data_IF_877418955298
#
_entry.id   IF_877418955298
#
_cell.length_a   1.000
_cell.length_b   1.000
_cell.length_c   1.000
_cell.angle_alpha   90.00
_cell.angle_beta   90.00
_cell.angle_gamma   90.00
#
_symmetry.space_group_name_H-M   'P 1'
#
loop_
_entity.id
_entity.type
_entity.pdbx_description
1 polymer ?
#
# COMPACT_ATOMS: atom_id res chain seq x y z
N UNK A 1 -12.75 2.85 19.37
CA UNK A 1 -12.14 1.71 18.66
C UNK A 1 -10.97 2.37 17.43
N UNK A 2 -11.45 3.45 16.95
CA UNK A 2 -11.07 3.74 15.91
C UNK A 2 -9.02 3.99 16.11
N UNK A 3 -8.41 4.31 17.25
CA UNK A 3 -6.94 4.31 16.64
C UNK A 3 -6.27 2.86 16.87
N UNK A 4 -6.89 1.86 16.71
CA UNK A 4 -6.16 0.38 16.70
C UNK A 4 -5.94 0.46 15.22
N UNK A 5 -7.05 0.07 14.20
CA UNK A 5 -6.89 0.01 13.31
C UNK A 5 -6.28 0.87 12.11
N UNK A 6 -6.11 2.19 12.17
CA UNK A 6 -5.51 3.09 11.91
C UNK A 6 -3.96 2.81 12.26
N UNK A 7 -3.91 2.67 13.57
CA UNK A 7 -2.34 2.20 13.88
C UNK A 7 -1.76 0.88 13.21
N UNK A 8 -2.81 -0.18 12.97
CA UNK A 8 -2.38 -1.14 12.03
C UNK A 8 -1.90 -1.48 10.77
N UNK A 9 -3.06 -0.14 9.93
CA UNK A 9 -2.92 -0.24 8.22
C UNK A 9 -1.24 0.27 8.52
N UNK A 10 -1.12 1.46 9.08
CA UNK A 10 0.38 2.19 8.68
C UNK A 10 1.20 1.54 9.23
N UNK A 11 1.16 0.17 10.22
CA UNK A 11 2.71 -0.68 10.55
C UNK A 11 2.68 -1.16 9.06
N UNK A 12 1.50 -1.94 8.89
CA UNK A 12 1.74 -2.67 7.88
C UNK A 12 2.17 -2.21 6.61
N UNK A 13 1.91 -1.22 6.33
CA UNK A 13 2.43 -0.22 5.03
C UNK A 13 3.41 -0.11 5.18
N UNK A 14 3.88 0.40 6.93
CA UNK A 14 5.65 0.74 6.68
C UNK A 14 6.30 -0.67 6.42
N UNK A 15 5.98 -1.84 6.92
CA UNK A 15 6.87 -2.96 6.75
C UNK A 15 6.67 -3.45 5.15
N UNK A 16 5.59 -3.50 4.70
CA UNK A 16 5.53 -3.40 3.35
C UNK A 16 6.26 -2.71 2.68
N UNK A 17 6.28 -1.57 2.66
CA UNK A 17 7.26 -0.45 1.80
C UNK A 17 8.59 -0.74 2.05
N UNK A 18 9.72 -1.02 3.58
CA UNK A 18 10.90 -1.34 3.65
C UNK A 18 10.92 -2.57 3.22
N UNK A 19 10.51 -3.38 3.03
CA UNK A 19 10.86 -4.77 2.55
C UNK A 19 10.95 -4.72 1.21
N UNK A 20 10.19 -4.02 0.44
CA UNK A 20 9.61 -3.89 -0.83
C UNK A 20 11.30 -3.34 -1.17
N UNK A 21 11.03 -1.69 -0.47
CA UNK A 21 12.43 -0.92 -1.12
C UNK A 21 13.80 -1.62 -1.34
N UNK A 22 14.09 -2.55 0.24
CA UNK A 22 15.26 -3.96 0.28
C UNK A 22 15.23 -4.72 -1.04
N UNK A 23 14.80 -5.19 -1.26
CA UNK A 23 14.63 -6.13 -2.14
C UNK A 23 14.87 -5.83 -3.36
N UNK A 24 14.16 -4.22 -4.00
CA UNK A 24 14.42 -3.74 -5.32
C UNK A 24 15.92 -3.28 -5.22
N UNK A 25 16.77 -3.42 -4.40
CA UNK A 25 17.83 -3.12 -4.56
C UNK A 25 18.54 -4.26 -5.86
N UNK A 26 18.01 -5.27 -5.67
CA UNK A 26 18.47 -6.73 -6.41
C UNK A 26 18.02 -6.33 -7.96
N UNK A 27 17.09 -5.27 -8.57
CA UNK A 27 16.41 -5.61 -9.27
C UNK A 27 17.72 -5.26 -10.69
N UNK A 28 17.13 -5.82 -11.77
CA UNK A 28 18.27 -5.50 -13.33
C UNK A 28 18.31 -4.16 -13.03
N UNK A 29 19.29 -3.51 -14.29
CA UNK A 29 19.69 -1.96 -14.51
C UNK A 29 18.62 -2.19 -15.46
N UNK A 30 18.20 -2.91 -16.01
CA UNK A 30 17.14 -2.70 -17.10
C UNK A 30 16.08 -1.89 -16.72
N UNK A 31 15.67 -2.50 -15.50
CA UNK A 31 14.26 -1.83 -14.61
C UNK A 31 14.46 -0.83 -13.70
N UNK A 32 15.97 -0.19 -14.03
CA UNK A 32 15.90 1.26 -13.32
C UNK A 32 14.59 2.04 -12.87
N UNK A 33 13.65 2.03 -14.21
CA UNK A 33 12.50 2.95 -14.46
C UNK A 33 11.21 2.11 -13.29
N UNK A 34 11.21 0.73 -13.83
CA UNK A 34 10.12 0.49 -12.83
C UNK A 34 10.04 0.72 -11.21
N UNK A 35 11.45 0.15 -11.11
CA UNK A 35 12.25 0.12 -9.77
C UNK A 35 11.71 1.73 -9.43
N UNK A 36 11.82 2.70 -9.84
CA UNK A 36 11.99 4.00 -9.40
C UNK A 36 10.36 4.40 -9.11
N UNK A 37 9.55 3.82 -10.03
CA UNK A 37 7.69 4.02 -10.21
C UNK A 37 7.49 3.48 -9.12
N UNK A 38 7.94 2.27 -8.73
CA UNK A 38 7.44 1.03 -7.48
C UNK A 38 7.88 2.05 -6.31
N UNK A 39 8.96 2.53 -6.21
CA UNK A 39 9.31 2.98 -4.90
C UNK A 39 8.54 4.38 -4.86
N UNK A 40 8.63 5.49 -6.12
CA UNK A 40 7.46 6.36 -5.88
C UNK A 40 5.88 6.02 -5.20
N UNK A 41 5.08 5.06 -5.87
CA UNK A 41 4.12 4.56 -5.05
C UNK A 41 3.84 4.06 -3.61
N UNK A 42 5.19 3.46 -3.46
CA UNK A 42 5.37 2.84 -1.83
C UNK A 42 5.19 3.82 -1.14
N UNK A 43 6.13 4.93 -1.29
CA UNK A 43 6.08 6.37 -0.36
C UNK A 43 5.08 6.91 -0.35
N UNK A 44 4.14 7.36 -1.50
CA UNK A 44 3.14 7.78 -1.68
C UNK A 44 1.49 6.81 -0.86
N UNK A 45 1.86 5.60 -0.74
CA UNK A 45 1.01 4.55 0.20
C UNK A 45 0.91 5.63 1.71
N UNK A 46 2.32 5.32 1.99
CA UNK A 46 2.72 6.19 3.46
C UNK A 46 2.10 7.83 3.43
N UNK A 47 2.34 8.66 2.31
CA UNK A 47 1.64 9.89 2.37
C UNK A 47 0.17 9.95 2.21
N UNK A 48 -0.32 9.03 1.80
CA UNK A 48 -1.62 9.30 1.71
C UNK A 48 -2.22 8.84 2.70
N UNK A 49 -1.79 8.01 3.74
CA UNK A 49 -2.23 7.41 5.34
C UNK A 49 -2.40 8.48 5.99
N UNK A 50 -0.94 9.13 5.89
CA UNK A 50 -0.77 10.30 6.51
C UNK A 50 -1.71 11.48 6.34
N UNK A 51 -1.90 11.98 4.87
CA UNK A 51 -2.96 12.90 4.48
C UNK A 51 -4.39 12.51 5.20
N UNK A 52 -4.91 10.93 4.79
CA UNK A 52 -6.14 10.96 6.26
C UNK A 52 -5.97 11.11 6.97
N UNK A 53 -4.75 10.87 8.14
CA UNK A 53 -4.66 10.89 9.68
C UNK A 53 -4.70 12.50 10.16
N UNK A 54 -4.28 13.64 8.88
CA UNK A 54 -4.02 15.01 9.51
C UNK A 54 -5.56 15.69 8.85
N UNK A 55 -6.10 15.32 8.25
CA UNK A 55 -7.61 15.52 7.67
C UNK A 55 -8.79 15.80 8.95
N UNK A 56 -8.61 15.11 10.27
CA UNK A 56 -9.81 14.72 11.24
C UNK A 56 -10.82 15.21 11.31
N UNK A 57 -10.67 16.56 10.89
CA UNK A 57 -12.17 17.67 11.10
C UNK A 57 -13.19 17.20 10.06
N UNK A 58 -12.26 16.47 8.58
CA UNK A 58 -13.60 16.30 7.53
C UNK A 58 -13.32 14.60 6.83
N UNK A 59 -14.63 14.01 7.36
CA UNK A 59 -14.78 12.78 6.76
C UNK A 59 -15.00 12.80 5.44
N UNK A 60 -15.15 13.66 4.68
CA UNK A 60 -15.43 13.53 3.22
C UNK A 60 -13.87 13.29 2.53
N UNK A 61 -12.67 14.21 3.27
CA UNK A 61 -11.70 14.32 2.61
C UNK A 61 -10.76 13.40 3.46
N UNK A 62 -10.76 12.50 4.31
CA UNK A 62 -10.50 11.48 5.00
C UNK A 62 -10.90 10.01 4.13
N UNK A 63 -12.00 10.05 3.79
CA UNK A 63 -13.02 9.07 2.86
C UNK A 63 -11.84 9.45 1.58
N UNK A 64 -11.61 10.38 0.65
CA UNK A 64 -10.87 10.05 -0.50
C UNK A 64 -9.79 10.16 -0.28
N UNK A 65 -8.84 10.31 1.18
CA UNK A 65 -7.41 9.83 0.64
C UNK A 65 -7.56 8.19 0.91
N UNK A 66 -8.26 7.62 1.99
CA UNK A 66 -8.62 6.11 2.30
C UNK A 66 -8.93 5.93 0.81
N UNK A 67 -10.08 6.31 -0.02
CA UNK A 67 -10.04 5.77 -1.49
C UNK A 67 -8.77 5.44 -2.44
N UNK A 68 -7.99 6.67 -2.59
CA UNK A 68 -6.59 7.28 -3.05
C UNK A 68 -5.86 5.96 -2.56
N UNK A 69 -5.79 5.97 -1.32
CA UNK A 69 -5.10 4.91 -0.93
C UNK A 69 -4.86 3.21 -1.57
N UNK A 70 -6.27 2.81 -1.71
CA UNK A 70 -6.88 1.52 -2.14
C UNK A 70 -6.56 1.59 -3.70
N UNK A 71 -6.34 2.73 -4.26
CA UNK A 71 -6.38 2.71 -5.64
C UNK A 71 -4.86 2.76 -5.44
N UNK A 72 -3.64 2.93 -4.78
CA UNK A 72 -2.87 3.23 -4.78
C UNK A 72 -1.98 1.59 -4.44
N UNK A 73 -2.74 1.16 -3.49
CA UNK A 73 -2.46 -0.20 -3.35
C UNK A 73 -2.76 -1.36 -4.79
N UNK A 74 -3.66 -0.94 -5.46
CA UNK A 74 -4.21 -1.70 -6.70
C UNK A 74 -2.51 -1.72 -8.06
N UNK A 75 -1.83 -0.18 -7.80
CA UNK A 75 -1.32 -0.17 -8.33
C UNK A 75 0.16 -0.57 -7.77
N UNK A 76 0.36 -1.13 -6.83
CA UNK A 76 1.62 -1.39 -6.22
C UNK A 76 1.36 -3.07 -6.03
N UNK A 77 0.04 -3.83 -6.38
CA UNK A 77 -0.17 -4.90 -6.92
C UNK A 77 0.25 -5.99 -8.28
N UNK A 78 0.11 -4.77 -8.90
CA UNK A 78 0.40 -4.63 -10.57
C UNK A 78 1.72 -4.51 -10.91
N UNK A 79 2.33 -3.77 -10.07
CA UNK A 79 4.01 -3.85 -9.78
C UNK A 79 4.23 -5.59 -9.99
N UNK A 80 3.84 -5.87 -8.67
CA UNK A 80 4.61 -7.20 -8.16
C UNK A 80 3.91 -8.44 -9.32
N UNK A 81 2.80 -8.34 -10.20
CA UNK A 81 2.71 -9.11 -11.19
C UNK A 81 3.47 -8.90 -12.27
N UNK A 82 3.76 -7.73 -12.69
CA UNK A 82 4.82 -7.09 -13.33
C UNK A 82 5.93 -8.17 -13.58
N UNK A 83 6.56 -7.82 -12.20
CA UNK A 83 7.62 -8.55 -11.68
C UNK A 83 7.88 -10.05 -11.71
N UNK A 84 6.56 -10.92 -11.26
CA UNK A 84 6.64 -11.93 -11.74
C UNK A 84 6.79 -12.84 -12.96
N UNK A 85 5.46 -12.12 -13.48
CA UNK A 85 5.21 -11.92 -15.20
C UNK A 85 7.00 -12.33 -16.23
N UNK A 86 7.23 -10.69 -15.59
CA UNK A 86 8.99 -10.90 -16.27
C UNK A 86 9.94 -11.75 -15.76
N UNK A 87 9.46 -12.44 -14.62
CA UNK A 87 10.75 -13.44 -13.67
C UNK A 87 11.67 -12.85 -12.86
N UNK A 88 11.35 -11.68 -13.09
CA UNK A 88 12.20 -10.75 -11.98
C UNK A 88 12.35 -10.73 -10.55
N UNK A 89 11.32 -11.83 -9.97
CA UNK A 89 10.88 -12.63 -8.84
C UNK A 89 9.95 -13.65 -8.53
N UNK A 90 10.20 -14.55 -7.69
CA UNK A 90 9.98 -15.98 -7.79
C UNK A 90 8.15 -15.96 -7.25
N UNK A 91 7.59 -17.21 -8.08
CA UNK A 91 6.46 -17.56 -7.65
C UNK A 91 6.15 -17.20 -5.94
N UNK A 92 7.24 -17.80 -5.10
CA UNK A 92 6.84 -17.74 -3.71
C UNK A 92 6.88 -16.42 -3.33
N UNK A 93 7.98 -15.56 -3.64
CA UNK A 93 7.72 -13.88 -3.63
C UNK A 93 6.76 -12.98 -3.87
N UNK A 94 6.22 -12.97 -5.16
CA UNK A 94 5.22 -12.83 -5.63
C UNK A 94 3.71 -12.65 -4.50
N UNK A 95 3.58 -14.50 -4.76
CA UNK A 95 2.54 -14.70 -3.62
C UNK A 95 2.45 -14.11 -1.88
N UNK A 96 3.70 -13.83 -1.61
CA UNK A 96 4.00 -13.23 0.02
C UNK A 96 3.95 -11.70 -0.40
N UNK A 97 4.35 -11.03 -1.33
CA UNK A 97 4.17 -9.77 -1.75
C UNK A 97 2.42 -9.29 -1.59
N UNK A 98 1.34 -10.21 -2.65
CA UNK A 98 0.24 -10.02 -2.81
C UNK A 98 -0.60 -10.37 -1.62
N UNK A 99 0.00 -11.66 -1.05
CA UNK A 99 -1.03 -11.91 0.42
C UNK A 99 -0.62 -10.40 1.84
N UNK A 100 0.05 -9.68 1.57
CA UNK A 100 0.52 -8.48 2.55
C UNK A 100 -0.34 -7.53 1.79
N UNK A 101 -0.68 -7.22 0.50
CA UNK A 101 -1.07 -6.34 -0.29
C UNK A 101 -2.69 -7.01 0.44
N UNK A 102 -2.99 -7.67 -0.21
CA UNK A 102 -4.49 -8.37 0.11
C UNK A 102 -5.12 -7.76 1.92
N UNK A 103 -4.20 -8.06 2.80
CA UNK A 103 -4.27 -7.56 4.22
C UNK A 103 -4.14 -6.72 4.48
N UNK A 104 -3.49 -5.53 4.12
CA UNK A 104 -3.33 -4.01 4.02
C UNK A 104 -4.95 -3.53 3.46
N UNK A 105 -5.48 -3.93 2.23
CA UNK A 105 -6.32 -3.55 1.80
C UNK A 105 -7.43 -4.35 2.53
N UNK A 106 -7.91 -5.04 3.20
CA UNK A 106 -8.96 -5.37 4.18
C UNK A 106 -9.05 -4.42 5.03
N UNK A 107 -7.97 -3.90 6.03
CA UNK A 107 -7.84 -2.86 6.92
C UNK A 107 -8.45 -1.57 6.41
N UNK A 108 -7.60 -1.15 5.08
CA UNK A 108 -8.82 -0.07 4.93
C UNK A 108 -10.01 -0.08 4.64
N UNK A 109 -10.57 -1.07 3.75
CA UNK A 109 -11.84 -1.14 3.89
C UNK A 109 -12.69 -1.21 4.82
N UNK A 110 -11.58 -2.23 6.14
CA UNK A 110 -12.53 -2.10 7.71
C UNK A 110 -12.88 -0.38 8.02
N UNK A 111 -11.44 0.35 7.76
CA UNK A 111 -11.36 1.82 8.35
C UNK A 111 -12.69 2.72 7.90
N UNK A 112 -12.59 2.44 6.04
CA UNK A 112 -13.65 3.15 5.42
C UNK A 112 -15.25 2.60 5.81
N UNK A 113 -15.36 1.20 6.56
CA UNK A 113 -16.57 0.70 6.75
C UNK A 113 -17.43 1.54 8.09
N UNK A 114 -16.27 1.06 8.77
CA UNK A 114 -16.54 2.00 10.43
C UNK A 114 -17.02 3.60 10.23
N UNK A 115 -15.93 4.49 9.59
CA UNK A 115 -16.48 6.08 9.24
C UNK A 115 -17.68 6.06 9.01
N UNK A 116 -18.15 4.94 8.13
CA UNK A 116 -19.96 5.18 7.65
C UNK A 116 -20.99 5.12 8.87
N UNK A 117 -20.54 4.04 9.57
CA UNK A 117 -21.42 3.24 10.76
C UNK A 117 -21.54 4.67 12.10
N UNK A 118 -19.94 5.74 11.35
CA UNK A 118 -20.23 6.74 12.86
C UNK A 118 -20.91 7.99 12.07
N UNK A 119 -21.34 8.27 11.08
CA UNK A 119 -22.07 9.25 10.22
C UNK A 119 -23.41 8.78 9.76
#
# INVERSE_FOLDING_TARGET
MEKNDTFKIMKNTKVLVSDVVEFSRNFPKSEAVLKKNLQEELFNLIRLLNSYIVNRDSNRIREKYMKDFIVSLSMVDYYFEYLYLNKIISFKKYKGLVDEVVTIRKLAYGVLKNEKELC
#
